data_IF_773470253059
#
_entry.id   IF_773470253059
#
_cell.length_a   1.000
_cell.length_b   1.000
_cell.length_c   1.000
_cell.angle_alpha   90.00
_cell.angle_beta   90.00
_cell.angle_gamma   90.00
#
_symmetry.space_group_name_H-M   'P 1'
#
loop_
_entity.id
_entity.type
_entity.pdbx_description
1 polymer ?
#
# COMPACT_ATOMS: atom_id res chain seq x y z
N UNK A 1 -18.15 5.70 13.29
CA UNK A 1 -17.37 4.93 14.44
C UNK A 1 -15.82 5.07 14.23
N UNK A 2 -15.39 5.77 15.40
CA UNK A 2 -14.04 6.14 15.47
C UNK A 2 -13.04 5.35 15.69
N UNK A 3 -12.41 4.51 15.15
CA UNK A 3 -11.07 3.55 15.60
C UNK A 3 -9.90 4.50 15.57
N UNK A 4 -9.70 5.15 16.98
CA UNK A 4 -7.77 5.57 16.87
C UNK A 4 -7.05 3.93 16.81
N UNK A 5 -6.29 4.54 15.82
CA UNK A 5 -5.46 3.58 14.98
C UNK A 5 -4.31 3.58 16.01
N UNK A 6 -4.06 3.43 17.15
CA UNK A 6 -2.68 3.45 17.62
C UNK A 6 -1.55 2.50 16.60
N UNK A 7 -0.09 3.76 16.16
CA UNK A 7 0.75 2.62 15.68
C UNK A 7 1.48 2.41 16.64
N UNK A 8 1.84 0.83 16.60
CA UNK A 8 3.10 0.53 17.19
C UNK A 8 4.58 0.99 16.85
N UNK A 9 5.34 0.85 17.33
CA UNK A 9 6.50 1.48 16.60
C UNK A 9 6.81 0.00 16.22
N UNK A 10 6.93 0.04 14.99
CA UNK A 10 7.00 -0.77 13.84
C UNK A 10 8.58 -0.47 13.18
N UNK A 11 9.55 -1.80 12.90
CA UNK A 11 10.65 -2.02 12.65
C UNK A 11 10.19 -1.84 11.14
N UNK A 12 10.91 -0.61 10.02
CA UNK A 12 10.84 -0.52 8.93
C UNK A 12 11.78 -1.09 8.02
N UNK A 13 12.60 -1.68 8.46
CA UNK A 13 13.30 -2.69 7.46
C UNK A 13 12.99 -3.65 7.15
N UNK A 14 13.54 -3.90 5.55
CA UNK A 14 12.50 -5.40 5.24
C UNK A 14 13.55 -6.28 5.30
N UNK A 15 13.25 -7.20 5.56
CA UNK A 15 13.80 -8.74 5.58
C UNK A 15 14.60 -8.70 4.61
N UNK A 16 16.11 -9.07 5.17
CA UNK A 16 17.34 -9.29 3.71
C UNK A 16 17.40 -10.44 3.14
N UNK A 17 16.70 -9.83 1.91
CA UNK A 17 16.73 -10.65 0.74
C UNK A 17 17.04 -10.09 -0.68
N UNK A 18 16.71 -11.64 -1.66
CA UNK A 18 17.43 -10.95 -3.04
C UNK A 18 16.40 -10.05 -3.73
N UNK A 19 15.00 -9.91 -3.38
CA UNK A 19 14.23 -9.17 -3.85
C UNK A 19 14.80 -7.90 -3.50
N UNK A 20 14.83 -7.29 -1.69
CA UNK A 20 14.94 -5.79 -1.21
C UNK A 20 16.49 -5.42 -1.77
N UNK A 21 17.51 -6.61 -1.81
CA UNK A 21 18.56 -5.82 -2.49
C UNK A 21 18.84 -6.10 -3.89
N UNK A 22 17.74 -6.15 -4.84
CA UNK A 22 17.68 -5.94 -6.18
C UNK A 22 16.59 -4.64 -6.64
N UNK A 23 15.53 -4.66 -5.71
CA UNK A 23 14.58 -3.57 -5.82
C UNK A 23 15.27 -2.02 -6.08
N UNK A 24 13.97 -1.61 -6.87
CA UNK A 24 14.96 0.28 -7.00
C UNK A 24 14.23 0.68 -5.89
N UNK A 25 14.97 1.85 -6.06
CA UNK A 25 14.18 2.68 -4.66
C UNK A 25 13.14 3.12 -5.02
N UNK A 26 12.35 2.74 -3.96
CA UNK A 26 10.63 3.26 -3.69
C UNK A 26 10.38 4.64 -3.05
N UNK A 27 9.97 5.50 -3.67
CA UNK A 27 9.24 6.70 -2.87
C UNK A 27 8.15 5.94 -1.46
N UNK A 28 8.45 7.30 -1.07
CA UNK A 28 7.98 6.89 0.11
C UNK A 28 6.31 7.89 -0.37
N UNK A 29 5.45 6.92 0.15
CA UNK A 29 3.66 7.50 -0.35
C UNK A 29 2.97 8.51 1.08
N UNK A 30 2.54 8.92 0.76
CA UNK A 30 1.63 10.04 1.57
C UNK A 30 1.22 8.94 2.36
N UNK A 31 1.18 9.30 3.80
CA UNK A 31 0.49 8.74 4.88
C UNK A 31 -1.32 9.18 4.49
N UNK A 32 -2.75 8.31 4.38
CA UNK A 32 -3.73 8.30 4.44
C UNK A 32 -4.56 9.44 5.26
N UNK A 33 -4.59 10.34 5.28
CA UNK A 33 -5.73 11.78 6.07
C UNK A 33 -6.70 11.63 5.94
N UNK A 34 -7.36 11.43 7.21
CA UNK A 34 -9.20 11.57 7.15
C UNK A 34 -9.52 10.28 6.31
N UNK A 35 -10.78 10.94 5.56
CA UNK A 35 -11.48 9.89 4.42
C UNK A 35 -11.44 10.08 2.99
N UNK A 36 -11.29 9.15 2.47
CA UNK A 36 -11.30 8.64 0.78
C UNK A 36 -12.19 8.34 0.33
N UNK A 37 -12.84 8.60 -0.22
CA UNK A 37 -13.99 7.94 -0.86
C UNK A 37 -13.78 7.98 -2.63
N UNK A 38 -13.87 6.79 -2.77
CA UNK A 38 -13.32 5.75 -4.08
C UNK A 38 -14.59 5.09 -4.19
N UNK A 39 -14.71 4.90 -5.45
CA UNK A 39 -15.53 2.79 -6.02
C UNK A 39 -14.60 1.58 -5.39
N UNK A 40 -13.34 1.78 -4.82
CA UNK A 40 -12.51 0.43 -4.91
C UNK A 40 -11.45 1.22 -3.85
N UNK A 41 -11.52 0.20 -2.82
CA UNK A 41 -10.62 0.09 -1.39
C UNK A 41 -9.83 -0.90 -1.54
N UNK A 42 -8.57 -1.05 -1.92
CA UNK A 42 -7.88 -2.27 -2.05
C UNK A 42 -6.74 -2.14 -0.91
N UNK A 43 -7.01 -3.01 -0.06
CA UNK A 43 -6.08 -3.49 1.08
C UNK A 43 -4.67 -4.44 0.62
N UNK A 44 -3.25 -3.59 0.86
CA UNK A 44 -2.30 -4.36 1.00
C UNK A 44 -1.95 -4.16 -0.80
N UNK A 45 -0.29 -3.73 -0.98
CA UNK A 45 0.49 -3.29 -1.75
C UNK A 45 1.53 -4.06 -2.18
N UNK A 46 0.79 -5.58 -2.04
CA UNK A 46 1.74 -6.65 -2.94
C UNK A 46 1.18 -7.05 -4.14
N UNK A 47 2.02 -7.93 -4.96
CA UNK A 47 1.82 -8.18 -6.43
C UNK A 47 0.18 -8.35 -6.94
N UNK A 48 -0.58 -8.91 -6.37
CA UNK A 48 -1.91 -9.25 -6.28
C UNK A 48 -2.81 -7.95 -5.99
N UNK A 49 -2.34 -7.10 -5.39
CA UNK A 49 -2.98 -5.89 -4.88
C UNK A 49 -2.47 -4.64 -5.52
N UNK A 50 -1.67 -4.83 -6.41
CA UNK A 50 -1.28 -3.63 -7.21
C UNK A 50 -1.69 -4.02 -8.51
N UNK A 51 -1.65 -5.46 -8.87
CA UNK A 51 -2.59 -5.98 -10.56
C UNK A 51 -4.18 -5.79 -9.92
N UNK A 52 -4.64 -5.79 -9.20
CA UNK A 52 -5.59 -5.74 -8.87
C UNK A 52 -6.45 -3.76 -9.22
N UNK A 53 -5.39 -3.45 -8.47
CA UNK A 53 -5.77 -1.67 -8.30
C UNK A 53 -5.57 -1.40 -9.66
N UNK A 54 -4.89 -1.56 -10.36
CA UNK A 54 -4.13 -1.20 -11.69
C UNK A 54 -5.41 -1.47 -12.82
N UNK A 55 -5.47 -2.91 -12.76
CA UNK A 55 -6.85 -3.34 -13.44
C UNK A 55 -8.16 -2.33 -13.38
N UNK A 56 -8.07 -2.67 -12.20
CA UNK A 56 -9.85 -1.58 -11.74
C UNK A 56 -9.46 0.06 -12.38
N UNK A 57 -8.76 0.52 -12.40
CA UNK A 57 -8.15 2.29 -12.80
C UNK A 57 -8.20 2.11 -14.20
N UNK A 58 -7.80 1.49 -14.95
CA UNK A 58 -8.14 1.25 -16.28
C UNK A 58 -9.18 1.18 -16.68
N UNK A 59 -10.03 0.53 -15.84
CA UNK A 59 -11.82 0.12 -16.25
C UNK A 59 -12.39 1.80 -15.97
N UNK A 60 -11.70 2.77 -15.62
CA UNK A 60 -12.37 3.77 -15.24
C UNK A 60 -12.54 4.08 -13.29
N UNK A 61 -12.32 3.17 -12.86
CA UNK A 61 -12.88 3.36 -11.32
C UNK A 61 -11.88 3.95 -11.15
N UNK A 62 -12.41 4.71 -10.03
CA UNK A 62 -11.45 5.84 -8.25
C UNK A 62 -11.09 4.68 -7.69
N UNK A 63 -9.98 4.29 -7.90
CA UNK A 63 -9.46 3.28 -6.56
C UNK A 63 -8.46 3.89 -5.48
N UNK A 64 -8.40 3.10 -4.37
CA UNK A 64 -7.59 4.07 -3.26
C UNK A 64 -6.73 2.55 -3.44
N UNK A 65 -5.49 2.32 -2.93
CA UNK A 65 -4.78 1.37 -2.69
C UNK A 65 -3.97 1.59 -1.32
N UNK A 66 -4.03 1.50 -0.45
CA UNK A 66 -3.53 1.28 1.40
C UNK A 66 -2.84 -0.11 1.65
N UNK A 67 -1.10 0.03 2.14
CA UNK A 67 0.08 -0.43 2.12
C UNK A 67 0.46 -0.19 3.30
N UNK A 68 0.69 -0.96 4.74
CA UNK A 68 0.90 -0.58 5.96
C UNK A 68 2.15 0.01 6.21
N UNK A 69 3.31 -0.58 5.37
CA UNK A 69 5.00 -0.17 4.90
C UNK A 69 5.08 -0.35 3.23
N UNK A 70 5.72 -0.49 2.80
CA UNK A 70 6.04 -0.41 1.59
C UNK A 70 5.44 -1.26 0.18
N UNK A 71 5.22 -0.87 -0.71
CA UNK A 71 4.78 -1.76 -1.80
C UNK A 71 5.67 -2.79 -2.02
N UNK A 72 5.53 -4.29 -1.92
CA UNK A 72 6.17 -5.38 -2.47
C UNK A 72 6.92 -5.93 -1.14
N UNK A 73 6.53 -5.23 0.16
CA UNK A 73 6.87 -5.64 1.09
C UNK A 73 7.02 -7.47 1.74
N UNK A 74 6.22 -8.26 0.67
CA UNK A 74 5.64 -9.39 0.96
C UNK A 74 7.29 -10.27 0.10
#
# INVERSE_FOLDING_TARGET
>A
MNARVQHPARDDRHVASYYAASSHPQADHPVLQGELKVDVCVVGGGFSGLNTAIELSERGLSVALLEARKIGWG
#
